data_IF_574919493032
#
_entry.id   IF_574919493032
#
_cell.length_a   1.000
_cell.length_b   1.000
_cell.length_c   1.000
_cell.angle_alpha   90.00
_cell.angle_beta   90.00
_cell.angle_gamma   90.00
#
_symmetry.space_group_name_H-M   'P 1'
#
loop_
_entity.id
_entity.type
_entity.pdbx_description
1 polymer ?
#
# COMPACT_ATOMS: atom_id res chain seq x y z
N UNK A 1 15.63 21.46 39.00
CA UNK A 1 14.83 21.51 38.19
C UNK A 1 14.83 21.73 36.93
N UNK A 2 15.07 20.81 36.22
CA UNK A 2 15.00 21.23 34.34
C UNK A 2 13.64 20.64 34.13
N UNK A 3 13.25 21.78 33.60
CA UNK A 3 12.06 21.56 32.50
C UNK A 3 11.93 20.70 31.07
N UNK A 4 11.46 19.69 30.84
CA UNK A 4 11.68 19.06 29.52
C UNK A 4 10.69 19.57 28.64
N UNK A 5 11.52 19.61 27.26
CA UNK A 5 10.89 20.69 26.74
C UNK A 5 9.34 19.96 25.86
N UNK A 6 8.04 20.75 25.83
CA UNK A 6 6.88 19.84 25.38
C UNK A 6 6.66 19.57 23.94
N UNK A 7 6.16 17.92 23.88
CA UNK A 7 6.02 17.83 22.56
C UNK A 7 5.76 18.44 21.56
N UNK A 8 6.78 19.12 20.39
CA UNK A 8 5.89 20.07 19.01
C UNK A 8 4.63 19.46 18.53
N UNK A 9 4.02 20.02 18.17
CA UNK A 9 2.27 19.84 17.85
C UNK A 9 2.66 19.23 16.43
N UNK A 10 1.60 18.44 15.92
CA UNK A 10 1.90 18.16 14.42
C UNK A 10 1.72 19.01 13.02
N UNK A 11 0.70 19.69 13.74
CA UNK A 11 0.19 21.28 12.31
C UNK A 11 1.68 22.10 12.24
N UNK A 12 2.74 22.51 13.15
CA UNK A 12 4.17 22.96 12.78
C UNK A 12 5.04 22.04 12.19
N UNK A 13 4.86 21.02 12.22
CA UNK A 13 5.88 20.08 11.30
C UNK A 13 5.69 20.52 9.73
N UNK A 14 4.09 20.25 9.19
CA UNK A 14 3.78 20.37 8.27
C UNK A 14 4.05 21.40 7.38
N UNK A 15 3.73 22.64 8.72
CA UNK A 15 4.42 24.45 7.85
C UNK A 15 6.24 24.36 7.17
N UNK A 16 7.19 23.41 7.60
CA UNK A 16 8.46 23.47 7.44
C UNK A 16 8.29 23.16 6.01
N UNK A 17 7.84 21.67 5.90
CA UNK A 17 7.87 21.19 4.65
C UNK A 17 7.21 21.69 3.39
N UNK A 18 6.33 22.75 4.06
CA UNK A 18 5.79 23.26 2.49
C UNK A 18 6.46 25.17 2.17
N UNK A 19 6.93 25.02 3.05
CA UNK A 19 8.07 26.92 3.54
C UNK A 19 9.29 26.16 2.43
N UNK A 20 9.94 24.90 1.93
CA UNK A 20 11.01 24.58 1.36
C UNK A 20 10.66 23.86 -0.32
N UNK A 21 9.43 23.54 -0.64
CA UNK A 21 8.77 23.85 -1.90
C UNK A 21 8.37 24.89 -2.93
N UNK A 22 9.75 24.99 -3.45
CA UNK A 22 9.97 26.57 -4.48
C UNK A 22 8.75 26.66 -5.16
N UNK A 23 7.61 27.88 -5.17
CA UNK A 23 6.39 28.12 -5.74
C UNK A 23 6.26 27.99 -7.35
N UNK A 24 6.78 27.29 -7.98
CA UNK A 24 6.03 26.75 -9.50
C UNK A 24 4.24 26.64 -9.50
N UNK A 25 3.89 26.32 -8.51
CA UNK A 25 2.33 25.80 -8.85
C UNK A 25 1.69 26.93 -7.71
N UNK A 26 2.32 28.07 -7.13
CA UNK A 26 2.00 29.12 -6.49
C UNK A 26 1.42 30.59 -7.58
N UNK A 27 1.89 30.12 -8.58
CA UNK A 27 1.33 31.42 -9.71
C UNK A 27 0.29 30.81 -10.75
N UNK A 28 -0.27 29.97 -10.70
CA UNK A 28 -1.61 29.67 -11.48
C UNK A 28 -2.67 29.63 -10.50
N UNK A 29 -2.63 30.11 -9.16
CA UNK A 29 -3.97 30.17 -8.88
C UNK A 29 -3.95 32.21 -8.50
N UNK A 30 -3.66 33.09 -9.86
CA UNK A 30 -4.14 34.03 -9.67
C UNK A 30 -4.77 34.99 -10.94
N UNK A 31 -5.10 33.79 -12.23
CA UNK A 31 -5.66 33.85 -13.08
C UNK A 31 -6.86 33.04 -13.02
N UNK A 32 -8.06 33.70 -12.96
CA UNK A 32 -9.36 33.31 -12.70
C UNK A 32 -9.64 31.81 -14.02
N UNK A 33 -9.60 30.57 -13.28
CA UNK A 33 -10.74 30.04 -13.90
C UNK A 33 -10.85 28.90 -12.78
N UNK A 34 -11.44 28.37 -12.18
CA UNK A 34 -12.02 26.97 -11.06
C UNK A 34 -11.87 25.46 -12.27
N UNK A 35 -10.71 25.29 -12.35
CA UNK A 35 -10.57 23.93 -12.69
C UNK A 35 -10.14 23.06 -11.59
N UNK A 36 -11.57 22.77 -11.24
CA UNK A 36 -11.42 21.43 -10.42
C UNK A 36 -10.96 20.42 -10.43
N UNK A 37 -9.26 20.46 -9.97
CA UNK A 37 -8.08 19.49 -10.19
C UNK A 37 -8.90 18.40 -8.73
N UNK A 38 -9.13 17.24 -9.45
CA UNK A 38 -9.45 15.95 -9.01
C UNK A 38 -8.73 16.14 -7.46
N UNK A 39 -8.60 15.92 -6.16
CA UNK A 39 -7.65 15.37 -5.11
C UNK A 39 -6.71 14.47 -5.53
N UNK A 40 -6.93 13.69 -6.39
CA UNK A 40 -6.61 12.60 -6.95
C UNK A 40 -5.15 12.91 -7.75
N UNK A 41 -5.30 14.32 -8.53
CA UNK A 41 -4.83 14.58 -9.40
C UNK A 41 -3.54 15.40 -8.80
N UNK A 42 -4.02 16.27 -8.23
CA UNK A 42 -2.94 17.08 -7.07
C UNK A 42 -2.34 16.00 -6.25
N UNK A 43 -3.09 14.86 -6.11
CA UNK A 43 -2.20 13.65 -5.41
C UNK A 43 -0.81 12.79 -6.50
N UNK A 44 -1.08 13.03 -7.58
CA UNK A 44 -0.53 12.64 -8.76
C UNK A 44 1.03 13.49 -9.13
N UNK A 45 0.56 15.00 -9.14
CA UNK A 45 0.98 15.69 -9.38
C UNK A 45 1.54 16.02 -8.18
N UNK A 46 1.82 16.24 -6.84
CA UNK A 46 2.24 15.86 -5.62
C UNK A 46 3.53 14.80 -5.53
N UNK A 47 2.79 13.39 -6.19
CA UNK A 47 3.97 12.43 -6.31
C UNK A 47 5.01 12.85 -7.19
N UNK A 48 4.62 13.07 -8.56
CA UNK A 48 5.89 13.45 -9.23
C UNK A 48 6.66 14.17 -8.95
N UNK A 49 6.41 15.38 -8.44
CA UNK A 49 7.04 16.44 -7.84
C UNK A 49 7.68 15.97 -6.96
N UNK A 50 7.63 15.51 -5.82
CA UNK A 50 8.34 14.77 -4.96
C UNK A 50 9.57 13.50 -5.57
N UNK A 51 10.46 13.87 -6.03
CA UNK A 51 11.33 12.42 -6.33
C UNK A 51 11.48 11.60 -5.14
N UNK A 52 10.44 10.80 -4.51
CA UNK A 52 10.57 9.82 -3.36
C UNK A 52 11.76 8.80 -4.49
N UNK A 53 12.83 8.85 -3.25
CA UNK A 53 13.83 7.67 -3.47
C UNK A 53 13.30 6.78 -3.37
N UNK A 54 13.71 5.10 -3.64
CA UNK A 54 12.87 3.78 -3.96
C UNK A 54 12.59 3.11 -2.14
N UNK A 55 13.38 3.44 -1.75
CA UNK A 55 13.06 3.34 -0.06
C UNK A 55 12.04 4.16 0.47
N UNK A 56 11.91 5.40 0.52
CA UNK A 56 10.83 5.83 0.98
C UNK A 56 9.34 5.51 0.11
N UNK A 57 9.24 5.40 -1.42
CA UNK A 57 8.14 4.86 -1.75
C UNK A 57 8.00 3.80 -1.36
N UNK A 58 8.86 2.42 -1.16
CA UNK A 58 8.92 1.58 0.12
C UNK A 58 7.75 1.73 1.15
N UNK A 59 8.35 2.39 1.79
CA UNK A 59 7.73 3.06 3.12
C UNK A 59 6.33 3.17 2.76
N UNK A 60 5.90 4.41 2.51
CA UNK A 60 5.19 4.69 1.77
C UNK A 60 4.01 3.77 1.53
N UNK A 61 4.45 2.83 0.94
CA UNK A 61 3.07 1.88 0.20
C UNK A 61 3.02 0.62 1.26
N UNK A 62 4.18 0.44 2.27
CA UNK A 62 3.63 -0.11 3.39
C UNK A 62 2.91 0.04 4.57
N UNK A 63 2.85 1.78 4.38
CA UNK A 63 2.00 2.06 5.47
C UNK A 63 0.55 2.12 4.52
N UNK A 64 0.54 2.50 3.40
CA UNK A 64 -0.59 2.12 2.85
C UNK A 64 -1.42 0.90 2.80
N UNK A 65 -0.18 -0.49 2.75
CA UNK A 65 -1.10 -1.68 2.86
C UNK A 65 -1.77 -1.73 4.48
N UNK A 66 -0.67 -1.61 4.99
CA UNK A 66 -1.15 -1.30 6.63
C UNK A 66 -2.43 -0.96 6.85
N UNK A 67 -2.84 0.33 6.36
CA UNK A 67 -3.62 0.87 6.36
C UNK A 67 -5.24 0.15 5.90
N UNK A 68 -5.01 -0.03 4.83
CA UNK A 68 -5.87 -0.63 3.47
C UNK A 68 -6.30 -2.18 4.67
N UNK A 69 -5.19 -2.77 5.05
CA UNK A 69 -5.23 -4.22 5.60
C UNK A 69 -6.17 -3.92 6.61
N UNK A 70 -6.10 -3.10 7.45
CA UNK A 70 -6.55 -2.89 9.15
C UNK A 70 -8.17 -2.33 8.70
N UNK A 71 -8.21 -1.34 7.45
CA UNK A 71 -10.02 -1.47 6.94
C UNK A 71 -10.75 -2.00 6.55
N UNK A 72 -10.07 -3.27 6.49
CA UNK A 72 -10.65 -4.94 5.88
C UNK A 72 -10.86 -5.65 6.83
N UNK A 73 -10.37 -5.26 8.44
CA UNK A 73 -10.62 -5.79 9.31
C UNK A 73 -9.41 -7.08 9.99
N UNK A 74 -8.47 -6.56 9.01
CA UNK A 74 -6.97 -7.83 9.63
C UNK A 74 -6.35 -6.42 10.58
N UNK A 75 -5.98 -7.94 11.24
CA UNK A 75 -4.97 -7.44 12.22
C UNK A 75 -3.38 -7.07 11.58
N UNK A 76 -2.65 -6.23 11.82
CA UNK A 76 -1.66 -5.95 11.00
C UNK A 76 -0.33 -6.02 12.10
N UNK A 77 0.79 -6.07 12.13
CA UNK A 77 1.73 -6.09 12.55
C UNK A 77 3.29 -6.55 11.83
N UNK A 78 4.56 -5.32 11.96
CA UNK A 78 5.24 -4.80 11.50
C UNK A 78 6.95 -5.57 11.97
N UNK A 79 7.43 -6.85 11.29
CA UNK A 79 8.63 -7.05 12.18
C UNK A 79 9.50 -6.23 12.70
N UNK A 80 10.46 -6.44 13.54
CA UNK A 80 11.50 -5.25 14.60
C UNK A 80 12.69 -5.45 13.39
N UNK A 81 13.00 -4.19 12.92
CA UNK A 81 14.28 -4.31 11.92
C UNK A 81 14.18 -4.66 10.38
N UNK A 82 14.87 -4.56 9.48
CA UNK A 82 14.89 -5.19 8.09
C UNK A 82 15.85 -6.69 7.94
N UNK A 83 15.63 -7.44 8.84
CA UNK A 83 16.11 -8.64 8.61
C UNK A 83 15.39 -9.40 8.12
N UNK A 84 13.93 -9.57 8.60
CA UNK A 84 13.15 -10.40 7.94
C UNK A 84 12.61 -10.48 6.62
N UNK A 85 12.28 -11.39 6.23
CA UNK A 85 12.57 -11.47 4.21
C UNK A 85 10.53 -10.71 3.91
N UNK A 86 9.87 -10.69 4.60
CA UNK A 86 8.41 -9.82 4.52
C UNK A 86 8.64 -8.54 5.33
N UNK A 87 7.78 -7.80 5.13
CA UNK A 87 7.30 -6.40 5.20
C UNK A 87 6.57 -5.98 6.08
N UNK A 88 5.55 -7.16 6.44
CA UNK A 88 4.28 -7.03 7.45
C UNK A 88 3.45 -8.50 7.37
N UNK A 89 3.21 -8.85 8.92
CA UNK A 89 2.61 -9.86 9.39
C UNK A 89 0.70 -9.64 9.50
N UNK A 90 0.12 -10.09 8.22
CA UNK A 90 -1.47 -10.17 8.81
C UNK A 90 -1.85 -11.26 9.29
N UNK A 91 -3.16 -10.97 10.48
CA UNK A 91 -3.99 -11.72 11.01
C UNK A 91 -5.14 -11.96 10.81
N UNK A 92 -5.92 -12.96 9.94
CA UNK A 92 -6.86 -13.25 9.83
C UNK A 92 -7.28 -14.26 10.64
N UNK A 93 -8.39 -14.31 11.87
CA UNK A 93 -8.60 -14.99 12.77
C UNK A 93 -7.24 -15.63 13.29
N UNK A 94 -7.34 -17.08 13.40
CA UNK A 94 -6.18 -17.93 13.92
C UNK A 94 -5.47 -17.60 12.54
N UNK A 95 -4.82 -17.23 11.41
CA UNK A 95 -3.98 -17.60 10.68
C UNK A 95 -3.48 -16.23 10.65
N UNK A 96 -1.68 -16.77 10.42
CA UNK A 96 -0.91 -15.25 10.25
C UNK A 96 -0.32 -15.56 8.79
N UNK A 97 -0.32 -14.49 8.26
CA UNK A 97 0.69 -14.35 6.92
C UNK A 97 1.59 -13.27 6.69
N UNK A 98 2.58 -13.85 6.14
CA UNK A 98 4.18 -12.82 5.80
C UNK A 98 3.61 -12.14 4.52
N UNK A 99 3.62 -11.18 4.63
CA UNK A 99 3.44 -10.37 3.32
C UNK A 99 4.45 -9.18 3.19
N UNK A 100 5.15 -9.69 1.88
CA UNK A 100 6.01 -8.48 1.29
C UNK A 100 5.17 -7.76 0.42
N UNK A 101 5.47 -6.61 0.77
CA UNK A 101 4.79 -5.54 -0.31
C UNK A 101 5.93 -4.76 -1.19
N UNK A 102 5.58 -4.58 -2.54
CA UNK A 102 5.99 -4.09 -3.66
C UNK A 102 5.30 -3.05 -4.28
N UNK A 103 5.98 -2.30 -4.59
CA UNK A 103 4.99 -0.45 -5.13
C UNK A 103 6.04 0.09 -6.67
N UNK A 104 4.96 -0.07 -7.38
CA UNK A 104 4.95 0.59 -8.75
C UNK A 104 4.76 2.13 -8.62
N UNK A 105 5.13 2.99 -9.30
CA UNK A 105 5.21 4.24 -9.88
C UNK A 105 5.05 4.51 -11.23
N UNK A 106 5.28 3.91 -11.87
CA UNK A 106 5.33 4.58 -13.41
C UNK A 106 5.29 2.93 -14.56
N UNK A 107 4.45 3.15 -15.29
CA UNK A 107 4.37 2.28 -16.19
C UNK A 107 5.56 1.60 -16.84
N UNK A 108 6.14 0.79 -17.48
CA UNK A 108 7.25 0.12 -18.59
C UNK A 108 6.99 1.09 -19.62
N UNK A 109 8.42 1.14 -20.13
CA UNK A 109 8.78 2.36 -21.07
C UNK A 109 7.55 1.96 -22.42
N UNK A 110 7.51 1.09 -22.63
CA UNK A 110 5.65 0.25 -23.49
C UNK A 110 4.46 1.12 -23.07
N UNK A 111 4.38 1.61 -22.37
CA UNK A 111 3.08 2.02 -21.66
C UNK A 111 1.82 1.31 -21.49
N UNK A 112 2.24 -0.13 -21.26
CA UNK A 112 1.49 -1.36 -21.61
C UNK A 112 1.15 -2.12 -20.98
N UNK A 113 1.85 -2.10 -19.82
CA UNK A 113 1.53 -2.63 -18.51
C UNK A 113 3.21 -2.13 -17.40
N UNK A 114 3.03 -2.24 -16.23
CA UNK A 114 3.34 -2.38 -14.57
C UNK A 114 4.33 -3.43 -14.66
N UNK A 115 5.55 -3.14 -14.48
CA UNK A 115 6.66 -4.11 -14.22
C UNK A 115 6.73 -4.59 -12.80
N UNK A 116 6.20 -5.25 -11.68
CA UNK A 116 6.33 -5.26 -10.83
C UNK A 116 7.78 -6.46 -10.14
N UNK A 117 8.55 -6.00 -9.48
CA UNK A 117 9.71 -6.57 -9.16
C UNK A 117 9.54 -8.12 -8.25
N UNK A 118 9.69 -9.61 -8.70
CA UNK A 118 9.13 -10.07 -7.61
C UNK A 118 10.25 -10.88 -6.99
N UNK A 119 11.04 -10.64 -7.33
CA UNK A 119 13.06 -11.23 -6.79
C UNK A 119 13.26 -10.06 -6.14
N UNK A 120 13.85 -10.91 -4.87
CA UNK A 120 15.15 -9.86 -3.90
C UNK A 120 15.94 -9.87 -4.23
N UNK A 121 17.28 -9.22 -3.22
CA UNK A 121 19.07 -8.74 -3.99
C UNK A 121 19.30 -9.92 -4.90
N UNK A 122 19.89 -9.61 -5.84
CA UNK A 122 20.60 -10.75 -6.66
C UNK A 122 19.46 -11.61 -7.69
N UNK A 123 18.58 -10.95 -7.94
CA UNK A 123 17.55 -11.65 -8.67
C UNK A 123 16.62 -12.84 -7.96
N UNK A 124 17.35 -13.60 -6.73
CA UNK A 124 16.72 -14.58 -6.42
C UNK A 124 15.11 -14.12 -6.26
N UNK A 125 14.18 -15.44 -6.39
CA UNK A 125 12.71 -15.30 -6.09
C UNK A 125 12.32 -15.56 -4.64
N UNK A 126 11.39 -15.39 -4.57
CA UNK A 126 10.56 -15.33 -3.26
C UNK A 126 10.41 -17.12 -2.86
N UNK A 127 10.09 -17.84 -1.94
CA UNK A 127 10.10 -18.48 -1.36
C UNK A 127 8.75 -19.00 -0.11
N UNK A 128 8.17 -20.32 -0.35
CA UNK A 128 6.81 -20.32 0.22
C UNK A 128 7.62 -20.48 1.94
N UNK A 129 8.72 -20.78 2.65
CA UNK A 129 9.45 -20.24 3.27
C UNK A 129 9.58 -19.09 3.89
N UNK A 130 9.38 -18.27 3.08
CA UNK A 130 9.56 -16.96 3.39
C UNK A 130 8.81 -16.03 3.25
N UNK A 131 7.61 -16.61 2.67
CA UNK A 131 6.49 -15.00 2.48
C UNK A 131 5.46 -15.91 2.07
N UNK A 132 4.32 -15.95 2.20
CA UNK A 132 2.79 -16.29 1.85
C UNK A 132 2.26 -15.85 0.87
N UNK A 133 2.46 -14.78 0.57
CA UNK A 133 1.88 -13.67 0.33
C UNK A 133 3.10 -12.35 -0.18
N UNK A 134 2.85 -12.25 -1.70
CA UNK A 134 3.17 -10.64 -2.42
C UNK A 134 1.79 -9.80 -2.85
N UNK A 135 2.00 -8.49 -2.40
CA UNK A 135 1.01 -7.85 -2.41
C UNK A 135 1.50 -6.70 -3.32
N UNK A 136 1.79 -6.46 -4.50
CA UNK A 136 2.07 -5.15 -4.94
C UNK A 136 0.80 -3.69 -5.24
N UNK A 137 1.46 -2.78 -5.08
CA UNK A 137 0.58 -1.56 -5.14
C UNK A 137 1.10 -0.58 -6.61
N UNK A 138 -0.14 -0.32 -7.19
CA UNK A 138 0.91 0.28 -8.26
C UNK A 138 -0.26 1.88 -7.98
N UNK A 139 0.82 2.59 -7.60
CA UNK A 139 0.30 3.96 -7.22
C UNK A 139 -0.25 5.05 -8.48
N UNK A 140 -0.70 4.76 -9.77
CA UNK A 140 -1.23 5.82 -10.26
C UNK A 140 -2.62 4.54 -10.90
N UNK A 141 -2.57 4.22 -10.23
CA UNK A 141 -4.28 3.45 -10.73
C UNK A 141 -4.95 2.77 -9.09
N UNK A 142 -3.73 3.23 -7.90
CA UNK A 142 -4.61 3.33 -6.56
C UNK A 142 -4.91 1.80 -6.61
N UNK A 143 -4.55 0.86 -6.88
CA UNK A 143 -5.20 -0.11 -7.39
C UNK A 143 -3.85 -1.70 -6.44
N UNK A 144 -4.65 -2.47 -5.59
CA UNK A 144 -3.90 -3.54 -4.88
C UNK A 144 -3.75 -4.95 -5.52
N UNK A 145 -2.63 -5.50 -5.72
CA UNK A 145 -2.58 -7.14 -6.21
C UNK A 145 -2.20 -8.30 -5.22
N UNK A 146 -2.94 -8.87 -5.01
CA UNK A 146 -2.50 -10.12 -3.78
C UNK A 146 -2.29 -11.30 -4.31
N UNK A 147 -0.97 -11.11 -4.59
CA UNK A 147 -0.53 -12.56 -5.26
C UNK A 147 -0.37 -13.73 -3.99
N UNK A 148 -0.79 -14.70 -3.83
CA UNK A 148 -0.22 -16.12 -3.24
C UNK A 148 1.21 -16.59 -3.78
N UNK A 149 2.52 -16.63 -3.25
CA UNK A 149 3.62 -17.30 -3.80
C UNK A 149 4.15 -17.68 -4.22
N UNK A 150 2.95 -18.55 -4.14
CA UNK A 150 3.58 -19.96 -5.10
C UNK A 150 3.03 -19.78 -6.89
N UNK A 151 2.16 -18.17 -6.78
CA UNK A 151 2.01 -17.22 -8.56
C UNK A 151 2.87 -16.66 -8.78
N UNK A 152 4.16 -16.47 -8.16
CA UNK A 152 5.43 -15.39 -8.43
C UNK A 152 6.50 -17.00 -8.20
N UNK A 153 6.56 -17.83 -7.21
CA UNK A 153 7.62 -18.54 -7.51
C UNK A 153 8.27 -18.67 -8.78
N UNK A 154 9.86 -18.94 -9.14
CA UNK A 154 10.44 -18.78 -10.18
C UNK A 154 10.15 -17.75 -10.93
N UNK A 155 9.37 -16.62 -10.44
CA UNK A 155 9.27 -15.52 -11.36
C UNK A 155 9.83 -14.17 -10.74
N UNK A 156 10.90 -13.42 -11.93
CA UNK A 156 11.46 -12.87 -11.19
C UNK A 156 10.80 -11.52 -11.64
N UNK A 157 10.02 -11.22 -12.03
CA UNK A 157 8.99 -9.78 -12.78
C UNK A 157 7.45 -10.44 -12.74
N UNK A 158 6.59 -9.30 -12.79
CA UNK A 158 5.05 -10.02 -12.83
C UNK A 158 4.65 -8.43 -13.83
N UNK A 159 4.13 -8.67 -15.50
CA UNK A 159 4.11 -7.86 -15.75
C UNK A 159 2.03 -7.73 -15.89
N UNK A 160 1.82 -6.38 -15.06
CA UNK A 160 0.41 -6.18 -14.53
C UNK A 160 -0.44 -5.37 -15.66
N UNK A 161 -1.35 -5.97 -16.15
CA UNK A 161 -2.21 -4.60 -17.26
C UNK A 161 -3.41 -4.80 -16.46
N UNK A 162 -3.73 -3.60 -15.54
CA UNK A 162 -4.87 -3.35 -14.80
C UNK A 162 -6.02 -3.00 -15.98
N UNK A 163 -7.31 -3.85 -15.44
CA UNK A 163 -8.91 -3.48 -16.48
C UNK A 163 -8.34 -4.54 -17.65
N UNK A 164 -7.46 -4.83 -17.87
CA UNK A 164 -7.25 -6.00 -19.00
C UNK A 164 -8.01 -7.85 -19.22
N UNK A 165 -9.29 -8.04 -19.27
CA UNK A 165 -10.04 -9.24 -19.11
C UNK A 165 -8.99 -10.07 -19.83
N UNK A 166 -7.86 -9.92 -20.65
CA UNK A 166 -7.10 -11.16 -21.09
C UNK A 166 -5.84 -11.49 -20.53
N UNK A 167 -5.78 -10.46 -19.01
CA UNK A 167 -4.51 -10.84 -18.25
C UNK A 167 -4.68 -11.79 -17.30
N UNK A 168 -4.32 -12.77 -16.99
CA UNK A 168 -4.65 -13.79 -15.88
C UNK A 168 -4.17 -13.17 -14.46
N UNK A 169 -3.29 -12.16 -14.65
CA UNK A 169 -3.11 -11.62 -13.29
C UNK A 169 -4.17 -10.61 -12.65
N UNK A 170 -5.36 -9.99 -13.27
CA UNK A 170 -5.96 -9.53 -13.38
C UNK A 170 -7.62 -10.34 -11.81
N UNK A 171 -7.18 -11.26 -11.77
CA UNK A 171 -7.97 -12.15 -11.14
C UNK A 171 -7.56 -11.87 -10.03
N UNK A 172 -6.32 -11.03 -9.33
CA UNK A 172 -5.92 -10.90 -8.41
C UNK A 172 -5.60 -9.47 -7.44
N UNK A 173 -6.09 -8.60 -8.76
CA UNK A 173 -6.76 -7.53 -8.31
C UNK A 173 -7.76 -7.66 -7.14
N UNK A 174 -7.42 -6.52 -6.36
CA UNK A 174 -8.03 -6.56 -4.61
C UNK A 174 -8.98 -7.96 -4.35
N UNK A 175 -8.09 -9.02 -4.71
CA UNK A 175 -8.08 -9.78 -4.24
C UNK A 175 -7.83 -10.50 -2.85
N UNK A 176 -8.23 -9.96 -1.92
CA UNK A 176 -7.86 -9.64 -0.51
C UNK A 176 -8.74 -10.70 0.39
N UNK A 177 -9.49 -11.64 -0.37
CA UNK A 177 -10.30 -12.91 -0.20
C UNK A 177 -9.39 -14.17 0.37
N UNK A 178 -8.20 -13.71 -0.71
CA UNK A 178 -7.00 -14.81 -0.80
C UNK A 178 -6.47 -14.89 0.72
N UNK A 179 -6.51 -14.03 1.53
CA UNK A 179 -5.81 -14.39 2.83
C UNK A 179 -6.79 -14.15 3.95
N UNK A 180 -8.24 -14.31 3.76
CA UNK A 180 -9.06 -14.92 4.52
C UNK A 180 -9.26 -16.22 4.63
N UNK A 181 -9.25 -16.82 5.69
CA UNK A 181 -8.93 -18.94 5.93
C UNK A 181 -10.25 -19.04 5.46
N UNK A 182 -10.80 -20.24 4.67
CA UNK A 182 -12.12 -20.75 4.42
C UNK A 182 -12.30 -21.18 5.30
N UNK A 183 -14.04 -20.81 5.95
CA UNK A 183 -15.06 -20.92 7.15
C UNK A 183 -15.08 -20.00 8.02
N UNK A 184 -14.22 -18.74 7.77
CA UNK A 184 -15.10 -17.73 8.51
C UNK A 184 -16.05 -16.90 8.17
N UNK A 185 -17.47 -17.09 7.56
CA UNK A 185 -17.82 -16.09 7.33
C UNK A 185 -18.62 -14.96 8.44
N UNK A 186 -18.64 -14.18 7.92
CA UNK A 186 -18.76 -12.79 9.09
C UNK A 186 -19.90 -13.29 10.04
N UNK A 187 -19.38 -13.63 11.07
CA UNK A 187 -19.99 -13.47 12.44
C UNK A 187 -19.88 -12.11 12.96
N UNK A 188 -20.08 -11.07 12.39
CA UNK A 188 -19.77 -9.61 13.18
C UNK A 188 -20.87 -9.05 13.02
N UNK A 189 -21.61 -8.59 12.21
CA UNK A 189 -22.99 -7.76 12.13
C UNK A 189 -24.09 -7.97 13.42
N UNK A 190 -24.70 -8.99 14.17
CA UNK A 190 -25.49 -9.04 14.91
C UNK A 190 -25.12 -9.14 16.38
N UNK A 191 -24.02 -9.10 16.52
CA UNK A 191 -23.54 -9.16 18.35
C UNK A 191 -23.51 -7.62 18.76
N UNK A 192 -23.85 -6.27 18.12
CA UNK A 192 -23.79 -5.28 18.38
C UNK A 192 -25.74 -4.47 18.78
N UNK A 193 -26.45 -5.29 18.04
CA UNK A 193 -27.81 -5.19 17.87
C UNK A 193 -28.83 -6.17 19.44
N UNK A 194 -28.00 -6.86 19.96
CA UNK A 194 -28.50 -7.45 21.26
C UNK A 194 -28.65 -7.02 22.73
N UNK A 195 -27.69 -5.94 23.08
CA UNK A 195 -27.50 -5.44 24.00
C UNK A 195 -28.19 -3.86 24.95
N UNK A 196 -29.56 -3.56 24.15
CA UNK A 196 -29.88 -2.61 24.35
C UNK A 196 -31.34 -2.70 24.46
N UNK A 197 -32.04 -3.99 25.68
CA UNK A 197 -33.15 -3.98 26.09
C UNK A 197 -32.70 -5.43 26.97
N UNK A 198 -32.96 -4.76 28.46
CA UNK A 198 -33.11 -5.12 29.78
C UNK A 198 -33.61 -4.60 30.67
N UNK A 199 -34.78 -4.63 31.74
CA UNK A 199 -34.99 -3.46 32.31
C UNK A 199 -34.09 -3.24 33.83
#
# INVERSE_FOLDING_TARGET
MSQLPLPICYSEYNNQIISKARPRAALFVFLGSPLSMSEETLLNELLHAVKLDGKHRGELAELAFMRKAATLGFAVAKPWGDSDRYDVIVRAGKVFWRVQVKSVLAMARSRRHYRVKTSKRLDITYTADEIDFLVAYIFPEDSWYVFPVAVIENRKVLCIRPGSKRSPLERYREAWTLMRPVGIESTTAEAVAGAAHAP
#
